data_IF_260614389578
#
_entry.id   IF_260614389578
#
_cell.length_a   1.000
_cell.length_b   1.000
_cell.length_c   1.000
_cell.angle_alpha   90.00
_cell.angle_beta   90.00
_cell.angle_gamma   90.00
#
_symmetry.space_group_name_H-M   'P 1'
#
loop_
_entity.id
_entity.type
_entity.pdbx_description
1 polymer ?
#
# COMPACT_ATOMS: atom_id res chain seq x y z
N UNK A 1 -28.93 -29.59 -22.16
CA UNK A 1 -28.38 -28.64 -23.11
C UNK A 1 -28.48 -27.09 -21.27
N UNK A 2 -27.39 -26.93 -20.75
CA UNK A 2 -27.41 -26.28 -19.73
C UNK A 2 -26.62 -24.91 -20.22
N UNK A 3 -27.62 -24.19 -20.13
CA UNK A 3 -27.58 -22.48 -19.98
C UNK A 3 -26.57 -21.86 -19.20
N UNK A 4 -25.25 -21.70 -19.12
CA UNK A 4 -24.35 -21.08 -18.71
C UNK A 4 -24.86 -19.36 -18.59
N UNK A 5 -25.23 -18.77 -17.34
CA UNK A 5 -25.74 -17.63 -17.47
C UNK A 5 -24.23 -16.48 -17.59
N UNK A 6 -24.36 -15.59 -18.43
CA UNK A 6 -23.07 -15.34 -18.21
C UNK A 6 -23.35 -14.30 -17.96
N UNK A 7 -22.88 -13.62 -16.48
CA UNK A 7 -23.09 -12.55 -15.66
C UNK A 7 -22.07 -11.55 -16.11
N UNK A 8 -22.65 -10.23 -16.97
CA UNK A 8 -21.24 -9.28 -16.95
C UNK A 8 -21.02 -9.06 -15.79
N UNK A 9 -19.41 -8.82 -15.69
CA UNK A 9 -18.35 -8.01 -15.22
C UNK A 9 -18.34 -6.50 -14.99
N UNK A 10 -19.29 -6.08 -14.19
CA UNK A 10 -19.48 -4.76 -13.36
C UNK A 10 -18.09 -4.09 -13.78
N UNK A 11 -17.47 -3.48 -14.69
CA UNK A 11 -16.40 -2.76 -14.92
C UNK A 11 -16.40 -1.22 -13.85
N UNK A 12 -16.32 -1.20 -12.71
CA UNK A 12 -15.95 0.30 -11.63
C UNK A 12 -15.77 -0.67 -10.51
N UNK A 13 -14.94 -1.40 -9.96
CA UNK A 13 -14.02 -1.60 -8.68
C UNK A 13 -13.53 -0.23 -8.64
N UNK A 14 -13.08 0.54 -7.89
CA UNK A 14 -12.04 1.43 -7.55
C UNK A 14 -11.22 0.54 -6.46
N UNK A 15 -9.57 0.09 -7.44
CA UNK A 15 -9.03 -0.73 -6.69
C UNK A 15 -8.04 0.69 -5.63
N UNK A 16 -8.75 -0.37 -4.31
CA UNK A 16 -8.47 0.35 -3.05
C UNK A 16 -6.83 0.03 -3.07
N UNK A 17 -6.17 -0.77 -4.21
CA UNK A 17 -4.44 -1.20 -3.72
C UNK A 17 -4.11 -0.08 -4.60
N UNK A 18 -4.72 0.62 -5.30
CA UNK A 18 -3.93 1.72 -5.72
C UNK A 18 -3.92 3.11 -4.84
N UNK A 19 -4.63 2.82 -4.03
CA UNK A 19 -4.48 4.54 -3.08
C UNK A 19 -3.18 3.62 -1.83
N UNK A 20 -2.80 2.44 -1.31
CA UNK A 20 -1.68 2.39 -0.69
C UNK A 20 -0.10 3.19 -1.39
N UNK A 21 -0.02 3.23 -2.22
CA UNK A 21 1.43 3.76 -2.71
C UNK A 21 1.26 5.44 -2.68
N UNK A 22 0.56 6.20 -2.51
CA UNK A 22 0.33 7.15 -2.47
C UNK A 22 0.89 7.94 -1.45
N UNK A 23 0.75 7.64 -0.37
CA UNK A 23 1.16 7.56 1.16
C UNK A 23 3.02 7.51 1.43
N UNK A 24 3.19 6.31 0.78
CA UNK A 24 4.59 6.25 1.13
C UNK A 24 5.12 7.52 -0.24
N UNK A 25 4.67 7.87 -1.06
CA UNK A 25 5.28 8.87 -1.59
C UNK A 25 6.28 10.23 -0.83
N UNK A 26 5.11 10.70 0.44
CA UNK A 26 5.31 11.24 1.28
C UNK A 26 6.44 11.55 2.08
N UNK A 27 6.59 10.45 1.68
CA UNK A 27 7.79 9.96 2.79
C UNK A 27 9.89 10.19 2.17
N UNK A 28 10.42 11.11 2.10
CA UNK A 28 11.55 11.66 1.49
C UNK A 28 12.82 9.85 1.48
N UNK A 29 12.47 9.27 1.90
CA UNK A 29 13.70 7.88 1.86
C UNK A 29 12.95 7.00 1.03
N UNK A 30 11.85 7.02 0.90
CA UNK A 30 10.79 5.63 -0.36
C UNK A 30 10.95 7.02 -1.50
N UNK A 31 10.51 7.96 -1.25
CA UNK A 31 10.23 8.62 -2.53
C UNK A 31 11.50 8.79 -3.33
N UNK A 32 12.58 9.32 -2.64
CA UNK A 32 13.71 9.53 -2.93
C UNK A 32 14.60 8.17 -3.87
N UNK A 33 14.13 6.96 -3.31
CA UNK A 33 14.44 5.94 -3.48
C UNK A 33 13.83 5.76 -4.88
N UNK A 34 12.64 5.63 -5.35
CA UNK A 34 11.74 5.39 -6.05
C UNK A 34 11.84 6.40 -7.24
N UNK A 35 12.66 7.74 -6.98
CA UNK A 35 13.26 8.63 -8.16
C UNK A 35 14.04 8.01 -8.35
N UNK A 36 15.29 7.57 -8.16
CA UNK A 36 16.91 7.26 -8.55
C UNK A 36 16.45 5.97 -9.08
N UNK A 37 15.53 4.88 -8.83
CA UNK A 37 15.07 3.72 -9.49
C UNK A 37 14.99 4.43 -10.75
N UNK A 38 14.47 5.30 -11.58
CA UNK A 38 12.91 5.70 -12.15
C UNK A 38 12.27 5.22 -12.43
N UNK A 39 11.66 3.69 -11.48
CA UNK A 39 10.83 3.12 -11.22
C UNK A 39 9.13 3.87 -11.54
N UNK A 40 9.61 5.13 -11.60
CA UNK A 40 7.99 5.57 -11.42
C UNK A 40 8.17 7.26 -12.59
N UNK A 41 9.64 7.51 -12.88
CA UNK A 41 9.41 8.80 -13.32
C UNK A 41 9.31 8.45 -14.85
N UNK A 42 10.11 7.12 -15.21
CA UNK A 42 9.88 6.93 -16.92
C UNK A 42 8.91 5.82 -17.02
N UNK A 43 7.44 6.34 -18.43
CA UNK A 43 6.68 5.96 -18.28
C UNK A 43 6.63 4.54 -18.92
N UNK A 44 7.65 4.27 -19.62
CA UNK A 44 8.03 2.72 -20.19
C UNK A 44 8.09 1.82 -19.07
N UNK A 45 8.49 2.34 -17.87
CA UNK A 45 8.88 1.37 -16.67
C UNK A 45 7.73 1.40 -15.47
N UNK A 46 7.09 2.93 -15.15
CA UNK A 46 6.41 2.77 -14.22
C UNK A 46 4.91 1.86 -14.44
N UNK A 47 4.34 1.75 -15.60
CA UNK A 47 3.53 0.80 -15.88
C UNK A 47 3.48 -0.55 -15.73
N UNK A 48 4.98 -0.98 -15.81
CA UNK A 48 5.92 -2.27 -15.42
C UNK A 48 5.25 -2.74 -14.21
N UNK A 49 6.11 -1.86 -13.54
CA UNK A 49 6.31 -1.81 -11.81
C UNK A 49 4.92 -1.87 -11.35
N UNK A 50 3.98 -1.20 -11.79
CA UNK A 50 2.42 -1.12 -10.93
C UNK A 50 1.96 -2.47 -11.16
N UNK A 51 1.93 -3.25 -12.56
CA UNK A 51 1.47 -4.16 -13.10
C UNK A 51 2.32 -5.41 -12.37
N UNK A 52 3.00 -5.02 -12.12
CA UNK A 52 3.92 -6.56 -11.58
C UNK A 52 3.64 -6.45 -9.71
N UNK A 53 3.61 -4.95 -9.38
CA UNK A 53 3.08 -4.90 -7.60
C UNK A 53 1.79 -5.55 -7.64
N UNK A 54 1.05 -5.00 -8.33
CA UNK A 54 -0.75 -5.48 -8.43
C UNK A 54 -0.52 -6.94 -8.90
N UNK A 55 -0.20 -7.48 -9.73
CA UNK A 55 -0.08 -9.17 -9.86
C UNK A 55 0.50 -10.09 -8.35
N UNK A 56 1.62 -9.27 -7.96
CA UNK A 56 1.88 -9.69 -6.73
C UNK A 56 1.32 -10.00 -5.43
N UNK A 57 0.37 -8.76 -5.35
CA UNK A 57 -0.24 -8.44 -4.12
C UNK A 57 -1.44 -9.33 -4.35
N UNK A 58 -2.05 -9.49 -5.58
CA UNK A 58 -3.43 -10.15 -6.12
C UNK A 58 -3.14 -12.17 -5.72
N UNK A 59 -2.03 -11.74 -5.98
CA UNK A 59 -1.27 -13.54 -5.53
C UNK A 59 -1.38 -14.05 -3.96
N UNK A 60 -1.03 -13.08 -3.14
CA UNK A 60 -1.06 -13.62 -1.85
C UNK A 60 -2.14 -13.11 -0.99
N UNK A 61 -2.78 -11.98 -1.47
CA UNK A 61 -4.54 -11.27 -1.34
C UNK A 61 -5.94 -12.50 -1.82
N UNK A 62 -5.89 -13.19 -3.18
CA UNK A 62 -6.91 -13.47 -3.96
C UNK A 62 -6.84 -15.36 -3.60
N UNK A 63 -5.61 -15.81 -2.98
CA UNK A 63 -5.95 -17.71 -2.82
C UNK A 63 -5.37 -17.70 -1.76
N UNK A 64 -5.71 -18.52 -1.16
CA UNK A 64 -5.42 -19.50 0.06
C UNK A 64 -3.96 -19.50 0.66
N UNK A 65 -3.81 -18.87 2.09
CA UNK A 65 -2.38 -18.69 2.60
C UNK A 65 -1.47 -19.73 2.20
N UNK A 66 -1.83 -20.98 2.40
CA UNK A 66 -1.09 -22.43 2.02
C UNK A 66 -1.10 -22.83 0.65
N UNK A 67 -1.34 -22.09 -0.62
CA UNK A 67 -1.31 -22.03 -1.87
C UNK A 67 0.06 -22.01 -2.07
N UNK A 68 0.36 -22.60 -3.37
CA UNK A 68 1.41 -22.11 -3.89
C UNK A 68 1.71 -20.94 -4.85
N UNK A 69 0.67 -20.35 -5.12
CA UNK A 69 0.57 -18.94 -5.44
C UNK A 69 1.44 -17.99 -4.82
N UNK A 70 0.17 -17.85 -3.23
CA UNK A 70 0.54 -17.27 -2.23
C UNK A 70 1.81 -17.40 -1.82
N UNK A 71 2.55 -18.67 -1.31
CA UNK A 71 3.72 -18.79 -1.10
C UNK A 71 5.12 -18.10 -2.19
N UNK A 72 4.82 -18.35 -3.09
CA UNK A 72 5.37 -17.97 -4.37
C UNK A 72 5.70 -16.47 -4.27
N UNK A 73 4.40 -15.82 -4.23
CA UNK A 73 4.65 -13.85 -4.56
C UNK A 73 5.39 -13.73 -3.40
N UNK A 74 4.75 -13.92 -2.22
CA UNK A 74 5.18 -13.66 -0.90
C UNK A 74 6.77 -13.47 -1.02
N UNK A 75 7.48 -15.00 -0.98
CA UNK A 75 9.05 -15.51 -1.39
C UNK A 75 9.14 -14.62 -2.38
N UNK A 76 8.81 -14.07 -3.52
CA UNK A 76 9.20 -13.44 -4.70
C UNK A 76 9.08 -11.76 -4.29
N UNK A 77 8.39 -11.34 -3.43
CA UNK A 77 8.19 -10.14 -3.38
C UNK A 77 9.80 -9.54 -2.08
N UNK A 78 9.80 -10.99 -0.97
CA UNK A 78 10.75 -10.74 -0.45
C UNK A 78 12.30 -10.49 -1.00
N UNK A 79 12.01 -11.26 -2.12
CA UNK A 79 13.51 -11.15 -2.99
C UNK A 79 13.83 -10.11 -3.60
N UNK A 80 12.87 -9.73 -4.17
CA UNK A 80 12.89 -8.41 -4.54
C UNK A 80 13.58 -7.16 -3.80
N UNK A 81 12.61 -7.28 -2.62
CA UNK A 81 13.32 -6.24 -1.77
C UNK A 81 14.79 -6.29 -1.09
N UNK A 82 14.89 -7.77 -1.20
CA UNK A 82 16.20 -8.02 -0.10
C UNK A 82 17.67 -7.53 -0.33
N UNK A 83 17.90 -7.51 -1.54
CA UNK A 83 19.16 -6.39 -2.33
C UNK A 83 19.21 -5.09 -1.48
N UNK A 84 17.64 -4.54 -1.53
CA UNK A 84 17.46 -2.92 -1.26
C UNK A 84 17.76 -3.04 0.61
N UNK A 85 17.15 -3.38 1.27
CA UNK A 85 17.17 -4.18 2.08
C UNK A 85 18.64 -3.83 3.30
N UNK A 86 19.05 -5.03 2.61
CA UNK A 86 20.36 -5.40 3.06
C UNK A 86 22.04 -4.01 2.16
N UNK A 87 21.44 -3.47 1.35
CA UNK A 87 21.95 -2.20 0.92
C UNK A 87 22.19 -1.21 2.06
N UNK A 88 20.91 -0.86 2.71
CA UNK A 88 20.70 0.06 3.85
C UNK A 88 19.51 0.67 2.60
N UNK A 89 19.45 0.47 1.52
CA UNK A 89 18.73 1.40 0.73
C UNK A 89 16.80 1.47 1.10
N UNK A 90 16.60 0.58 1.50
CA UNK A 90 15.16 0.30 2.11
C UNK A 90 15.26 0.13 3.55
N UNK A 91 14.78 0.92 4.67
CA UNK A 91 15.19 0.49 6.07
C UNK A 91 14.16 -0.60 6.43
N UNK A 92 13.94 -0.63 7.39
CA UNK A 92 12.95 -1.71 8.24
C UNK A 92 11.39 -0.97 8.61
N UNK A 93 11.60 0.41 8.82
CA UNK A 93 10.56 1.54 8.92
C UNK A 93 9.97 1.50 7.87
N UNK A 94 10.84 1.76 6.69
CA UNK A 94 10.10 1.97 5.72
C UNK A 94 9.14 0.60 5.04
N UNK A 95 9.59 -0.38 5.25
CA UNK A 95 8.69 -1.60 5.03
C UNK A 95 7.85 -2.07 5.70
N UNK A 96 8.10 -1.70 7.51
CA UNK A 96 6.70 -1.36 8.29
C UNK A 96 5.86 -0.69 7.75
N UNK A 97 6.39 0.26 8.09
CA UNK A 97 5.12 1.56 7.28
C UNK A 97 4.39 1.33 5.98
N UNK A 98 5.19 0.64 5.04
CA UNK A 98 4.81 0.04 3.69
C UNK A 98 3.23 -1.18 3.96
N UNK A 99 4.00 -1.81 4.94
CA UNK A 99 3.06 -3.24 5.40
C UNK A 99 1.48 -2.24 5.70
N UNK A 100 1.85 -1.32 6.80
CA UNK A 100 0.85 -1.17 7.82
C UNK A 100 -0.15 -0.25 6.82
N UNK A 101 0.68 0.74 5.50
CA UNK A 101 -1.02 1.06 4.98
C UNK A 101 -1.59 0.20 4.37
N UNK A 102 -1.22 -1.17 4.01
CA UNK A 102 -1.92 -2.03 3.47
C UNK A 102 -2.95 -2.62 3.91
N UNK A 103 -3.00 -2.76 5.62
CA UNK A 103 -3.78 -2.96 6.54
C UNK A 103 -4.94 -1.66 7.00
N UNK A 104 -4.38 -0.61 7.09
CA UNK A 104 -5.13 0.80 7.51
C UNK A 104 -6.09 1.30 6.57
N UNK A 105 -5.56 1.67 5.54
CA UNK A 105 -5.92 2.44 4.28
C UNK A 105 -7.42 1.86 4.05
N UNK A 106 -7.07 0.94 3.59
CA UNK A 106 -8.89 -0.04 3.51
C UNK A 106 -9.68 0.20 4.27
N UNK A 107 -9.22 0.14 5.73
CA UNK A 107 -9.97 0.17 7.31
C UNK A 107 -10.37 1.91 7.21
N UNK A 108 -9.67 2.74 6.97
CA UNK A 108 -9.50 4.06 7.12
C UNK A 108 -10.84 4.39 5.76
N UNK A 109 -10.75 4.06 4.74
CA UNK A 109 -11.63 4.42 3.69
C UNK A 109 -12.98 4.13 4.38
N UNK A 110 -13.26 2.45 4.62
CA UNK A 110 -14.52 2.23 4.93
C UNK A 110 -15.37 2.99 5.94
N UNK A 111 -14.56 2.90 6.67
CA UNK A 111 -14.97 3.68 8.50
C UNK A 111 -15.13 5.18 7.64
N UNK A 112 -14.78 6.16 6.57
CA UNK A 112 -15.06 7.41 6.43
C UNK A 112 -16.09 7.25 5.16
N UNK A 113 -16.31 6.61 4.23
CA UNK A 113 -16.81 6.55 3.41
C UNK A 113 -18.27 5.62 2.70
N UNK A 114 -17.49 4.34 3.31
CA UNK A 114 -18.26 3.68 3.17
C UNK A 114 -20.01 3.44 3.84
N UNK A 115 -21.48 2.79 3.21
CA UNK A 115 -22.56 3.07 4.30
C UNK A 115 -22.36 1.73 5.67
N UNK A 116 -21.40 1.19 5.52
CA UNK A 116 -20.84 0.35 7.44
C UNK A 116 -19.74 0.42 7.41
N UNK A 117 -19.68 -0.06 8.46
CA UNK A 117 -18.20 0.00 9.63
C UNK A 117 -17.82 -1.69 9.72
N UNK A 118 -16.81 -1.53 9.58
CA UNK A 118 -16.00 -3.22 10.11
C UNK A 118 -16.37 -3.36 11.63
N UNK A 119 -16.74 -4.40 11.43
CA UNK A 119 -16.67 -5.47 12.68
C UNK A 119 -15.54 -5.61 13.49
N UNK A 120 -15.17 -6.14 15.16
CA UNK A 120 -13.95 -5.94 15.37
C UNK A 120 -13.50 -7.65 14.42
N UNK A 121 -14.16 -8.62 14.84
CA UNK A 121 -13.98 -10.18 13.88
C UNK A 121 -13.46 -9.44 12.13
N UNK A 122 -13.95 -8.51 11.54
CA UNK A 122 -13.30 -8.21 10.16
C UNK A 122 -12.18 -7.62 10.52
N UNK A 123 -11.75 -6.55 11.44
CA UNK A 123 -11.05 -5.83 11.56
C UNK A 123 -9.73 -6.82 12.38
N UNK A 124 -9.99 -7.79 12.86
CA UNK A 124 -8.98 -8.87 13.39
C UNK A 124 -8.38 -9.77 12.35
N UNK A 125 -9.23 -10.54 11.91
CA UNK A 125 -9.00 -10.88 10.36
C UNK A 125 -7.90 -10.32 9.51
N UNK A 126 -8.12 -8.82 9.18
CA UNK A 126 -7.04 -7.66 8.40
C UNK A 126 -5.80 -7.87 8.90
N UNK A 127 -6.19 -7.53 10.41
CA UNK A 127 -4.75 -7.47 11.48
C UNK A 127 -3.79 -9.16 11.31
N UNK A 128 -4.43 -10.13 11.22
CA UNK A 128 -4.18 -11.55 11.50
C UNK A 128 -3.35 -11.84 10.07
N UNK A 129 -4.08 -11.61 8.72
CA UNK A 129 -3.96 -11.30 7.36
C UNK A 129 -2.12 -10.87 7.30
N UNK A 130 -2.30 -9.19 7.34
CA UNK A 130 -1.30 -8.37 7.01
C UNK A 130 -0.14 -8.95 8.25
N UNK A 131 -0.28 -9.23 9.42
CA UNK A 131 0.82 -10.05 10.60
C UNK A 131 1.43 -10.81 9.90
N UNK A 132 0.39 -11.95 9.20
CA UNK A 132 0.99 -12.86 8.61
C UNK A 132 1.96 -12.54 7.11
N UNK A 133 1.61 -11.74 6.63
CA UNK A 133 2.21 -11.29 5.37
C UNK A 133 3.63 -10.60 5.44
N UNK A 134 3.36 -9.96 6.79
CA UNK A 134 4.90 -9.05 7.11
C UNK A 134 5.74 -10.23 8.02
N UNK A 135 5.22 -11.60 8.22
CA UNK A 135 6.18 -12.04 8.83
C UNK A 135 6.60 -12.69 7.53
N UNK A 136 6.19 -13.58 6.68
CA UNK A 136 6.33 -13.67 5.45
C UNK A 136 7.22 -13.13 4.85
N UNK A 137 7.24 -11.96 4.77
CA UNK A 137 8.84 -11.07 4.16
C UNK A 137 9.55 -10.71 5.44
N UNK A 138 9.58 -11.57 6.65
CA UNK A 138 10.51 -11.05 7.61
C UNK A 138 10.69 -9.64 7.62
N UNK A 139 9.73 -8.78 8.19
CA UNK A 139 9.54 -7.45 8.46
C UNK A 139 9.32 -7.64 9.90
N UNK A 140 10.89 -6.81 10.49
CA UNK A 140 11.24 -6.78 12.02
C UNK A 140 9.83 -5.82 12.81
N UNK A 141 9.23 -6.54 13.94
CA UNK A 141 8.67 -5.53 14.50
C UNK A 141 8.98 -5.23 15.88
N UNK A 142 10.50 -4.89 15.97
CA UNK A 142 10.82 -4.26 16.86
C UNK A 142 10.62 -3.15 18.19
N UNK A 143 9.77 -2.40 16.80
CA UNK A 143 8.97 -1.10 17.01
C UNK A 143 8.00 -0.90 17.50
N UNK A 144 7.19 -2.16 18.10
CA UNK A 144 6.07 -2.52 18.80
C UNK A 144 6.11 -3.00 20.33
N UNK A 145 5.51 -2.30 21.20
CA UNK A 145 5.64 -2.86 22.42
C UNK A 145 5.65 -4.40 22.51
N UNK A 146 4.57 -5.29 21.77
CA UNK A 146 4.10 -6.25 21.94
C UNK A 146 5.38 -7.61 21.27
N UNK A 147 6.45 -7.08 20.48
CA UNK A 147 7.26 -7.70 19.69
C UNK A 147 8.10 -8.77 20.42
N UNK A 148 8.00 -8.46 22.33
CA UNK A 148 8.96 -9.94 22.59
C UNK A 148 8.38 -10.74 22.82
N UNK A 149 6.46 -10.20 23.73
CA UNK A 149 5.78 -11.16 23.75
C UNK A 149 5.02 -11.94 23.14
N UNK A 150 5.13 -11.23 22.22
CA UNK A 150 3.70 -11.80 20.73
C UNK A 150 2.70 -10.91 21.00
N UNK A 151 1.85 -10.67 19.55
CA UNK A 151 0.61 -10.15 19.69
C UNK A 151 -0.27 -10.92 20.32
N UNK A 152 -1.44 -10.61 21.05
CA UNK A 152 -2.75 -11.74 21.37
C UNK A 152 -3.35 -11.83 20.04
N UNK A 153 -3.97 -11.64 19.33
CA UNK A 153 -4.31 -11.19 18.06
C UNK A 153 -4.24 -10.29 17.24
N UNK A 154 -4.98 -10.46 15.87
CA UNK A 154 -5.16 -9.44 14.83
C UNK A 154 -5.43 -7.81 15.29
N UNK A 155 -6.03 -8.03 15.97
CA UNK A 155 -6.60 -6.35 16.58
C UNK A 155 -5.69 -5.44 17.60
N UNK A 156 -4.92 -6.07 18.54
CA UNK A 156 -3.63 -5.61 19.10
C UNK A 156 -2.47 -5.19 17.89
N UNK A 157 -2.40 -6.01 16.89
CA UNK A 157 -1.24 -5.65 16.12
C UNK A 157 -1.74 -4.70 15.34
N UNK A 158 -3.17 -4.64 15.28
CA UNK A 158 -3.31 -3.49 13.92
C UNK A 158 -3.46 -1.78 15.16
N UNK A 159 -3.79 -2.37 16.34
CA UNK A 159 -3.59 -0.96 17.38
C UNK A 159 -1.84 -0.57 17.46
N UNK A 160 -1.46 -1.11 17.51
CA UNK A 160 -0.09 -0.94 17.37
C UNK A 160 0.78 -0.49 16.59
N UNK A 161 0.58 -1.02 15.33
CA UNK A 161 0.51 -0.52 13.75
C UNK A 161 -0.23 0.50 13.84
N UNK A 162 -1.04 0.95 14.16
CA UNK A 162 -1.63 2.15 13.80
C UNK A 162 -1.16 3.37 14.67
N UNK A 163 -0.92 3.20 15.97
CA UNK A 163 -0.42 4.27 16.69
C UNK A 163 1.37 4.49 16.06
N UNK A 164 1.67 3.46 15.70
CA UNK A 164 3.58 3.53 15.13
C UNK A 164 3.44 4.34 14.20
N UNK A 165 2.65 4.30 13.41
CA UNK A 165 1.94 4.49 11.80
C UNK A 165 2.10 6.17 11.93
N UNK A 166 1.07 6.60 12.91
CA UNK A 166 0.63 8.02 13.15
C UNK A 166 2.10 8.52 13.54
N UNK A 167 2.82 8.20 14.16
CA UNK A 167 4.33 8.91 15.08
C UNK A 167 5.04 8.77 13.91
N UNK A 168 5.54 7.73 13.31
CA UNK A 168 6.20 7.57 11.89
C UNK A 168 6.02 9.09 10.77
N UNK A 169 4.49 8.83 10.60
CA UNK A 169 4.24 9.89 9.86
C UNK A 169 4.21 11.26 10.43
N UNK A 170 4.40 11.62 11.38
CA UNK A 170 4.71 12.50 11.79
C UNK A 170 5.30 13.41 11.87
N UNK A 171 6.81 12.31 11.89
CA UNK A 171 8.34 12.44 12.36
C UNK A 171 9.12 12.77 10.39
N UNK A 172 8.08 11.82 9.76
CA UNK A 172 8.98 11.45 8.16
C UNK A 172 7.89 11.90 7.07
N UNK A 173 6.97 12.07 7.32
CA UNK A 173 6.02 12.73 6.70
C UNK A 173 6.19 13.88 5.93
N UNK A 174 7.51 14.19 5.71
CA UNK A 174 7.83 16.06 5.38
C UNK A 174 7.82 16.81 4.28
N UNK A 175 7.94 17.99 4.00
CA UNK A 175 8.27 18.30 2.07
C UNK A 175 9.65 17.70 1.82
N UNK A 176 9.57 17.48 0.52
CA UNK A 176 10.80 16.89 0.22
C UNK A 176 10.89 16.96 -1.82
N UNK A 177 11.34 17.83 -2.76
CA UNK A 177 11.66 17.63 -4.05
C UNK A 177 11.12 16.58 -4.42
N UNK A 178 12.03 15.30 -4.41
CA UNK A 178 11.60 13.93 -4.62
C UNK A 178 10.24 13.57 -4.48
N UNK A 179 9.31 13.67 -3.00
CA UNK A 179 7.72 13.63 -2.90
C UNK A 179 7.32 14.47 -4.13
N UNK A 180 7.50 15.76 -4.57
CA UNK A 180 6.85 16.27 -5.51
C UNK A 180 6.83 15.67 -7.08
N UNK A 181 7.90 15.44 -7.31
CA UNK A 181 8.18 14.69 -7.95
C UNK A 181 7.46 13.33 -8.75
N UNK A 182 7.78 12.16 -7.47
CA UNK A 182 7.07 11.43 -7.18
C UNK A 182 5.37 11.49 -6.93
N UNK A 183 4.96 12.76 -6.59
CA UNK A 183 3.42 12.67 -6.80
C UNK A 183 2.97 12.99 -8.08
N UNK A 184 3.49 13.91 -8.85
CA UNK A 184 3.01 14.51 -10.59
C UNK A 184 3.31 12.92 -11.34
N UNK A 185 4.28 12.36 -11.38
CA UNK A 185 4.51 11.16 -11.79
C UNK A 185 3.21 10.08 -11.96
N UNK A 186 2.82 9.91 -10.32
CA UNK A 186 2.10 9.44 -9.75
C UNK A 186 0.50 9.38 -10.25
N UNK A 187 0.07 10.63 -10.12
CA UNK A 187 -0.99 11.32 -10.60
C UNK A 187 -1.49 10.79 -11.97
N UNK A 188 -0.12 10.90 -13.26
CA UNK A 188 0.11 10.68 -14.64
C UNK A 188 -0.73 9.13 -14.67
N UNK A 189 -0.60 8.23 -13.81
CA UNK A 189 -0.35 6.98 -13.97
C UNK A 189 -2.06 6.83 -13.23
N UNK A 190 -2.35 7.31 -12.47
CA UNK A 190 -3.96 7.49 -12.03
C UNK A 190 -4.96 7.70 -13.30
N UNK A 191 -4.40 8.73 -13.73
CA UNK A 191 -5.28 9.56 -14.68
C UNK A 191 -4.79 8.88 -16.29
N UNK A 192 -4.38 7.86 -16.13
CA UNK A 192 -3.90 7.21 -17.30
C UNK A 192 -5.50 6.77 -18.29
N UNK A 193 -6.33 6.29 -17.37
CA UNK A 193 -7.04 5.19 -18.08
C UNK A 193 -8.68 6.93 -18.07
N UNK A 194 -8.32 8.14 -17.46
CA UNK A 194 -9.15 9.33 -17.49
C UNK A 194 -8.93 10.15 -18.90
N UNK A 195 -10.04 10.43 -19.55
CA UNK A 195 -9.90 11.03 -20.77
C UNK A 195 -9.69 12.47 -20.87
N UNK A 196 -8.31 12.87 -21.20
CA UNK A 196 -8.06 14.15 -20.80
C UNK A 196 -8.79 15.42 -20.32
N UNK A 197 -10.18 15.50 -20.91
CA UNK A 197 -10.88 16.82 -20.71
C UNK A 197 -11.48 16.74 -19.10
N UNK A 198 -11.59 15.30 -18.60
CA UNK A 198 -11.34 14.97 -17.11
C UNK A 198 -10.34 14.72 -16.16
N UNK A 199 -8.95 15.26 -16.91
CA UNK A 199 -7.73 15.23 -15.57
C UNK A 199 -7.87 16.17 -14.84
N UNK A 200 -8.33 17.36 -15.19
CA UNK A 200 -8.82 17.95 -13.88
C UNK A 200 -9.36 17.68 -12.62
N UNK A 201 -10.45 17.34 -12.92
CA UNK A 201 -11.26 16.50 -12.26
C UNK A 201 -10.63 15.47 -11.39
N UNK A 202 -10.38 14.69 -12.31
CA UNK A 202 -9.01 13.56 -11.55
C UNK A 202 -8.07 14.12 -10.41
N UNK A 203 -7.37 15.31 -10.92
CA UNK A 203 -6.27 16.06 -9.59
C UNK A 203 -7.09 16.24 -8.75
N UNK A 204 -8.17 16.72 -8.56
CA UNK A 204 -9.16 17.45 -7.77
C UNK A 204 -9.63 16.23 -6.68
N UNK A 205 -9.93 14.98 -7.70
CA UNK A 205 -10.20 14.00 -6.68
C UNK A 205 -9.04 13.04 -5.72
N UNK A 206 -7.72 13.27 -6.46
CA UNK A 206 -6.91 12.63 -5.67
C UNK A 206 -6.54 13.57 -4.96
N UNK A 207 -6.43 14.86 -4.96
CA UNK A 207 -5.62 15.52 -3.98
C UNK A 207 -6.79 15.80 -2.83
N UNK A 208 -8.55 15.42 -2.89
CA UNK A 208 -8.87 15.30 -2.02
C UNK A 208 -9.07 14.11 -1.28
N UNK A 209 -8.71 13.29 -1.67
CA UNK A 209 -8.33 11.63 -1.03
C UNK A 209 -7.49 11.89 0.18
N UNK A 210 -6.02 12.82 -0.45
CA UNK A 210 -4.93 12.87 0.25
C UNK A 210 -5.11 13.42 1.25
N UNK A 211 -4.98 13.22 2.70
CA UNK A 211 -5.24 13.66 3.95
C UNK A 211 -3.57 15.21 4.22
N UNK A 212 -4.41 16.08 5.06
CA UNK A 212 -3.80 17.25 5.22
C UNK A 212 -2.38 16.92 5.40
N UNK A 213 -1.54 16.10 6.11
CA UNK A 213 -0.11 15.66 5.70
C UNK A 213 0.53 15.60 4.72
N UNK A 214 0.20 14.56 4.31
CA UNK A 214 0.65 14.10 2.89
C UNK A 214 0.59 15.12 1.64
N UNK A 215 -0.66 15.78 1.75
CA UNK A 215 -0.71 17.65 0.88
C UNK A 215 0.30 17.86 1.10
N UNK A 216 0.57 18.37 2.43
CA UNK A 216 1.66 19.42 2.88
C UNK A 216 3.41 18.56 2.46
N UNK A 217 2.99 17.38 2.42
CA UNK A 217 4.66 16.50 2.04
C UNK A 217 4.78 16.43 0.86
N UNK A 218 3.42 16.46 0.18
CA UNK A 218 3.72 16.81 -1.77
C UNK A 218 3.83 18.19 -2.43
N UNK A 219 3.87 18.96 -1.53
CA UNK A 219 4.25 20.86 -1.79
C UNK A 219 5.62 20.67 -1.77
#
# INVERSE_FOLDING_TARGET
MSSVVNTPVRSADIDSTAYNPVKTYGIPTISGLLTKTSQFSNPETSYKRYADTSALVQEFMGNAPSSKRTITAIARTRWLHNGYRTSGKISENDMLYTLGLFALEPIRFIEKYEWRKLTDLEKCAIGTFWKSVGDGLAISYEAFPSHKTGFRDGLQWLEEITAWSEEYEAKYMVPHATNRETADQTTAVLLYMVPKPFQQIGLHFVSFMMDDRLRRAML
#
